data_IF_064917583707
#
_entry.id   IF_064917583707
#
_cell.length_a   1.000
_cell.length_b   1.000
_cell.length_c   1.000
_cell.angle_alpha   90.00
_cell.angle_beta   90.00
_cell.angle_gamma   90.00
#
_symmetry.space_group_name_H-M   'P 1'
#
loop_
_entity.id
_entity.type
_entity.pdbx_description
1 polymer ?
#
# COMPACT_ATOMS: atom_id res chain seq x y z
N UNK A 1 -4.16 -3.71 -15.54
CA UNK A 1 -5.46 -4.09 -14.70
C UNK A 1 -4.56 -3.30 -12.51
N UNK A 2 -4.75 -2.88 -12.39
CA UNK A 2 -4.66 -2.68 -11.00
C UNK A 2 -5.44 -3.14 -10.06
N UNK A 3 -4.74 -2.81 -8.69
CA UNK A 3 -5.62 -3.30 -7.41
C UNK A 3 -5.20 -2.02 -6.59
N UNK A 4 -5.97 -1.93 -5.42
CA UNK A 4 -5.97 -0.77 -4.49
C UNK A 4 -5.26 -1.52 -3.39
N UNK A 5 -4.35 -0.62 -2.32
CA UNK A 5 -4.66 -1.34 -1.06
C UNK A 5 -4.39 -0.13 -0.56
N UNK A 6 -5.09 -0.33 1.12
CA UNK A 6 -4.89 0.40 1.76
C UNK A 6 -3.81 0.18 2.98
N UNK A 7 -3.04 1.35 3.49
CA UNK A 7 -1.72 1.15 4.46
C UNK A 7 -2.56 0.96 5.69
N UNK A 8 -2.53 -0.43 6.38
CA UNK A 8 -3.11 -0.31 7.60
C UNK A 8 -1.98 0.21 9.25
N UNK A 9 -0.69 -0.46 8.97
CA UNK A 9 0.20 -0.13 9.92
C UNK A 9 1.18 -0.17 9.46
N UNK A 10 2.23 0.16 9.98
CA UNK A 10 3.58 -0.05 9.26
C UNK A 10 4.63 -0.19 10.56
N UNK A 11 5.46 -1.45 10.48
CA UNK A 11 5.52 -2.41 11.65
C UNK A 11 7.67 -2.20 10.76
N UNK A 12 8.11 -1.29 11.31
CA UNK A 12 9.45 -1.27 11.21
C UNK A 12 9.94 -1.36 9.32
N UNK A 13 10.15 -2.97 9.18
CA UNK A 13 11.06 -3.06 7.70
C UNK A 13 9.61 -3.49 7.39
N UNK A 14 8.52 -3.46 7.22
CA UNK A 14 7.03 -3.80 6.11
C UNK A 14 6.26 -3.36 6.98
N UNK A 15 4.90 -3.18 6.03
CA UNK A 15 3.96 -2.28 6.53
C UNK A 15 2.40 -3.56 6.06
N UNK A 16 1.65 -3.76 7.11
CA UNK A 16 0.50 -4.07 6.64
C UNK A 16 -0.22 -3.62 5.62
N UNK A 17 -0.94 -4.15 4.56
CA UNK A 17 -1.74 -3.68 3.52
C UNK A 17 -3.33 -4.35 3.46
N UNK A 18 -3.58 -3.58 3.51
CA UNK A 18 -5.91 -4.07 3.62
C UNK A 18 -5.93 -4.32 1.92
N UNK A 19 -6.79 -5.24 1.83
CA UNK A 19 -6.73 -5.41 0.16
C UNK A 19 -8.58 -5.50 0.02
N UNK A 20 -8.77 -5.91 -1.35
CA UNK A 20 -10.28 -5.93 -0.91
C UNK A 20 -10.72 -7.04 -0.59
N UNK A 21 -12.23 -7.13 0.10
CA UNK A 21 -12.70 -8.27 0.81
C UNK A 21 -12.62 -8.92 2.20
N UNK A 22 -11.77 -7.85 2.66
CA UNK A 22 -10.67 -7.76 4.33
C UNK A 22 -9.10 -8.58 3.97
N UNK A 23 -8.99 -8.90 2.59
CA UNK A 23 -7.58 -9.54 3.25
C UNK A 23 -6.75 -8.61 3.44
N UNK A 24 -5.49 -9.29 4.18
CA UNK A 24 -4.41 -8.70 4.42
C UNK A 24 -3.12 -8.81 4.20
N UNK A 25 -2.42 -7.84 3.40
CA UNK A 25 -0.99 -8.51 3.47
C UNK A 25 -0.06 -7.53 3.88
N UNK A 26 1.56 -8.08 4.41
CA UNK A 26 2.59 -7.80 4.22
C UNK A 26 3.55 -7.70 3.19
N UNK A 27 4.20 -6.31 3.36
CA UNK A 27 4.62 -6.25 2.07
C UNK A 27 5.75 -5.22 2.78
N UNK A 28 7.24 -5.83 2.33
CA UNK A 28 8.23 -5.10 2.81
C UNK A 28 8.58 -3.34 2.50
N UNK A 29 8.97 -2.54 3.32
CA UNK A 29 9.05 -1.37 2.80
C UNK A 29 9.99 -1.11 1.84
N UNK A 30 10.88 -1.57 1.70
CA UNK A 30 11.71 -1.58 0.80
C UNK A 30 11.03 -1.51 -0.75
N UNK A 31 10.03 -2.08 -0.96
CA UNK A 31 9.09 -2.61 -1.93
C UNK A 31 8.48 -1.31 -2.48
N UNK A 32 7.74 -0.61 -1.11
CA UNK A 32 7.28 0.94 -0.94
C UNK A 32 7.34 1.89 -1.53
N UNK A 33 6.72 2.60 -2.31
CA UNK A 33 7.32 4.08 -2.23
C UNK A 33 7.91 4.76 -0.34
N UNK A 34 8.10 6.18 -1.14
CA UNK A 34 8.80 6.53 0.39
C UNK A 34 7.95 7.84 1.02
N UNK A 35 7.49 7.77 2.16
CA UNK A 35 6.96 8.70 2.69
C UNK A 35 5.42 8.10 2.72
N UNK A 36 5.23 6.71 3.13
CA UNK A 36 3.86 5.96 2.94
C UNK A 36 3.83 6.14 4.76
N UNK A 37 2.49 6.39 5.16
CA UNK A 37 1.88 6.82 6.45
C UNK A 37 0.94 5.66 6.50
N UNK A 38 0.18 5.30 7.41
CA UNK A 38 -0.84 4.57 7.96
C UNK A 38 -2.44 5.10 7.14
N UNK A 39 -2.96 4.51 6.73
CA UNK A 39 -4.33 5.52 5.72
C UNK A 39 -4.42 5.72 4.54
N UNK A 40 -3.20 5.39 4.02
CA UNK A 40 -2.46 5.80 2.64
C UNK A 40 -3.15 4.65 1.82
N UNK A 41 -3.58 4.97 1.08
CA UNK A 41 -3.72 3.76 -0.44
C UNK A 41 -2.84 4.04 -1.28
N UNK A 42 -2.22 2.75 -1.43
CA UNK A 42 -1.57 2.18 -2.92
C UNK A 42 -2.30 1.88 -4.07
N UNK A 43 -1.57 1.94 -4.46
CA UNK A 43 -1.56 1.38 -6.39
C UNK A 43 -1.01 0.52 -6.35
N UNK A 44 -1.34 -0.93 -6.80
CA UNK A 44 -0.26 -2.04 -7.37
C UNK A 44 -0.56 -2.16 -8.95
N UNK A 45 0.21 -1.94 -9.21
CA UNK A 45 -0.08 -1.81 -10.72
C UNK A 45 1.37 -2.14 -11.45
N UNK A 46 1.85 -2.87 -12.68
CA UNK A 46 2.60 -3.32 -13.27
C UNK A 46 3.92 -4.12 -12.40
N UNK A 47 3.07 -4.86 -11.90
CA UNK A 47 4.18 -5.05 -10.09
C UNK A 47 4.95 -4.23 -9.34
N UNK A 48 4.33 -2.80 -9.43
CA UNK A 48 4.95 -1.93 -8.27
C UNK A 48 3.86 -1.10 -7.67
N UNK A 49 4.05 -0.83 -6.74
CA UNK A 49 3.11 -0.13 -5.64
C UNK A 49 3.21 1.82 -5.85
N UNK A 50 2.36 2.23 -5.97
CA UNK A 50 2.62 3.69 -6.04
C UNK A 50 1.80 4.47 -5.20
N UNK A 51 1.56 5.71 -4.32
CA UNK A 51 0.70 6.47 -3.62
C UNK A 51 0.04 6.94 -4.70
N UNK A 52 -1.50 6.82 -4.02
CA UNK A 52 -2.62 6.93 -5.10
C UNK A 52 -2.85 8.94 -4.54
N UNK A 53 -2.51 9.26 -5.36
CA UNK A 53 -2.97 10.73 -5.17
C UNK A 53 -4.25 11.39 -5.21
N UNK A 54 -4.85 11.85 -4.17
CA UNK A 54 -6.16 11.90 -4.11
C UNK A 54 -6.34 13.45 -4.65
N UNK A 55 -6.21 13.93 -6.06
CA UNK A 55 -6.60 15.02 -6.80
C UNK A 55 -8.08 15.65 -5.89
N UNK A 56 -8.49 16.72 -6.08
CA UNK A 56 -9.65 17.83 -5.35
C UNK A 56 -9.24 18.55 -6.30
#
# INVERSE_FOLDING_TARGET
MYFERTVLQICGDYALLAGPEGTQSEVAMALLPEGLREGMTLIFENFEYRVKEDET
#
